data_IF_423882735709
#
_entry.id   IF_423882735709
#
_cell.length_a   1.000
_cell.length_b   1.000
_cell.length_c   1.000
_cell.angle_alpha   90.00
_cell.angle_beta   90.00
_cell.angle_gamma   90.00
#
_symmetry.space_group_name_H-M   'P 1'
#
loop_
_entity.id
_entity.type
_entity.pdbx_description
1 polymer ?
#
# COMPACT_ATOMS: atom_id res chain seq x y z
N UNK A 1 37.48 -49.57 9.30
CA UNK A 1 37.66 -48.07 10.13
C UNK A 1 36.82 -47.43 10.67
N UNK A 2 36.72 -46.86 12.29
CA UNK A 2 36.17 -46.22 12.37
C UNK A 2 36.12 -44.76 12.25
N UNK A 3 34.98 -43.64 11.67
CA UNK A 3 34.92 -42.72 10.94
C UNK A 3 34.97 -42.00 12.41
N UNK A 4 34.84 -42.48 13.35
CA UNK A 4 35.00 -41.57 14.76
C UNK A 4 36.07 -41.71 15.56
N UNK A 5 37.14 -41.71 15.86
CA UNK A 5 38.01 -41.62 16.95
C UNK A 5 37.72 -41.24 18.51
N UNK A 6 38.52 -42.31 19.12
CA UNK A 6 37.91 -42.27 20.83
C UNK A 6 37.97 -40.88 21.62
N UNK A 7 38.55 -39.67 20.67
CA UNK A 7 38.63 -38.42 21.30
C UNK A 7 37.88 -37.54 20.50
N UNK A 8 36.72 -38.03 19.86
CA UNK A 8 35.17 -37.37 18.85
C UNK A 8 35.75 -37.05 17.78
N UNK A 9 36.93 -37.14 17.28
CA UNK A 9 37.51 -36.52 16.04
C UNK A 9 36.75 -36.83 15.16
N UNK A 10 36.44 -36.64 14.04
CA UNK A 10 36.55 -36.97 12.65
C UNK A 10 37.64 -36.74 11.73
N UNK A 11 37.99 -38.10 10.77
CA UNK A 11 39.27 -37.87 10.19
C UNK A 11 40.46 -37.69 11.15
N UNK A 12 40.26 -37.49 12.36
CA UNK A 12 41.85 -37.28 13.11
C UNK A 12 42.14 -35.70 13.14
N UNK A 13 41.43 -34.82 12.26
CA UNK A 13 41.59 -33.27 12.41
C UNK A 13 40.54 -32.70 12.63
N UNK A 14 39.37 -33.10 12.82
CA UNK A 14 38.19 -32.19 12.72
C UNK A 14 37.56 -32.65 14.36
N UNK A 15 37.43 -31.57 15.42
CA UNK A 15 36.38 -32.25 16.46
C UNK A 15 34.84 -31.87 16.13
N UNK A 16 34.09 -32.92 16.48
CA UNK A 16 32.42 -33.17 16.21
C UNK A 16 31.70 -31.91 16.58
N UNK A 17 32.38 -31.69 17.89
CA UNK A 17 31.76 -30.15 18.45
C UNK A 17 31.73 -29.18 17.47
N UNK A 18 33.17 -28.75 17.16
CA UNK A 18 33.23 -27.87 15.98
C UNK A 18 32.53 -27.54 14.42
N UNK A 19 32.07 -28.84 14.34
CA UNK A 19 31.15 -29.61 12.88
C UNK A 19 29.70 -29.07 13.31
N UNK A 20 29.76 -29.51 14.45
CA UNK A 20 28.27 -29.16 14.54
C UNK A 20 27.61 -27.77 15.00
N UNK A 21 28.75 -27.07 15.74
CA UNK A 21 29.03 -25.60 16.06
C UNK A 21 28.84 -25.22 14.75
N UNK A 22 29.61 -24.96 13.43
CA UNK A 22 29.58 -24.80 12.39
C UNK A 22 28.37 -24.68 11.38
N UNK A 23 27.67 -26.03 11.31
CA UNK A 23 26.75 -26.44 11.00
C UNK A 23 25.51 -25.86 11.74
N UNK A 24 25.23 -25.55 12.64
CA UNK A 24 24.30 -24.47 13.32
C UNK A 24 24.37 -23.10 13.25
N UNK A 25 25.78 -22.98 13.09
CA UNK A 25 25.78 -21.04 12.60
C UNK A 25 25.53 -21.25 11.14
N UNK A 26 25.66 -22.01 10.21
CA UNK A 26 25.19 -22.10 8.93
C UNK A 26 23.26 -22.29 9.08
N UNK A 27 22.75 -22.70 9.79
CA UNK A 27 21.61 -23.28 9.56
C UNK A 27 20.98 -21.59 10.46
N UNK A 28 21.57 -21.22 11.09
CA UNK A 28 21.12 -19.92 11.82
C UNK A 28 21.14 -18.88 10.96
N UNK A 29 22.53 -18.62 10.27
CA UNK A 29 22.41 -17.60 8.93
C UNK A 29 21.61 -18.35 7.76
N UNK A 30 21.21 -19.49 7.14
CA UNK A 30 20.45 -19.60 6.70
C UNK A 30 18.86 -19.05 6.91
N UNK A 31 18.82 -19.57 8.23
CA UNK A 31 17.24 -19.28 8.79
C UNK A 31 16.67 -17.64 8.63
N UNK A 32 17.75 -16.92 8.81
CA UNK A 32 17.70 -15.75 9.23
C UNK A 32 18.12 -14.88 7.30
N UNK A 33 18.50 -15.86 6.69
CA UNK A 33 18.87 -14.95 5.51
C UNK A 33 17.34 -15.49 4.35
N UNK A 34 16.77 -16.34 4.44
CA UNK A 34 15.31 -17.25 4.31
C UNK A 34 14.28 -16.15 5.22
N UNK A 35 14.27 -15.69 6.02
CA UNK A 35 13.71 -14.54 6.86
C UNK A 35 13.76 -12.88 6.58
N UNK A 36 14.80 -12.81 6.35
CA UNK A 36 15.03 -11.10 5.44
C UNK A 36 14.50 -11.25 4.53
N UNK A 37 14.68 -12.70 2.95
CA UNK A 37 14.09 -12.53 2.27
C UNK A 37 12.82 -12.72 1.97
N UNK A 38 12.09 -13.58 2.90
CA UNK A 38 10.76 -13.50 3.26
C UNK A 38 9.63 -12.69 3.34
N UNK A 39 10.56 -11.52 4.28
CA UNK A 39 10.12 -10.43 4.44
C UNK A 39 10.16 -9.24 3.50
N UNK A 40 10.89 -9.52 2.45
CA UNK A 40 10.49 -8.94 1.16
C UNK A 40 9.29 -9.62 0.15
N UNK A 41 8.66 -10.13 0.52
CA UNK A 41 7.86 -10.48 -0.10
C UNK A 41 7.56 -11.73 -1.21
N UNK A 42 8.65 -12.66 -0.51
CA UNK A 42 8.92 -14.02 -1.48
C UNK A 42 7.86 -15.05 -1.08
N UNK A 43 6.98 -15.06 -1.24
CA UNK A 43 5.99 -16.49 -1.63
C UNK A 43 6.14 -16.37 -3.25
N UNK A 44 6.17 -17.92 -3.57
CA UNK A 44 6.40 -18.25 -5.10
C UNK A 44 5.65 -16.61 -5.83
N UNK A 45 7.07 -15.84 -6.54
CA UNK A 45 6.46 -14.61 -7.02
C UNK A 45 5.73 -15.37 -8.55
N UNK A 46 4.59 -15.38 -8.15
CA UNK A 46 3.22 -14.92 -8.92
C UNK A 46 3.96 -13.51 -9.18
N UNK A 47 3.68 -13.41 -10.48
CA UNK A 47 3.84 -11.98 -11.28
C UNK A 47 3.19 -11.52 -10.68
N UNK A 48 3.22 -9.88 -9.99
CA UNK A 48 2.27 -9.19 -9.34
C UNK A 48 1.39 -8.68 -10.03
N UNK A 49 -0.46 -8.83 -10.17
CA UNK A 49 -1.19 -8.65 -11.18
C UNK A 49 -1.16 -6.70 -11.22
N UNK A 50 -0.65 -6.12 -12.30
CA UNK A 50 -1.05 -5.02 -12.57
C UNK A 50 -3.13 -4.82 -12.49
N UNK A 51 -2.94 -3.39 -11.47
CA UNK A 51 -4.21 -2.87 -11.57
C UNK A 51 -4.43 -1.36 -11.66
N UNK A 52 -5.65 -1.07 -12.26
CA UNK A 52 -6.05 0.09 -12.55
C UNK A 52 -7.43 0.45 -11.75
N UNK A 53 -7.10 1.47 -10.52
CA UNK A 53 -8.96 1.56 -9.65
C UNK A 53 -8.74 3.16 -9.31
N UNK A 54 -9.88 3.55 -9.21
CA UNK A 54 -10.38 4.80 -8.87
C UNK A 54 -10.66 4.96 -7.24
N UNK A 55 -10.61 5.78 -6.59
CA UNK A 55 -10.61 6.30 -5.41
C UNK A 55 -11.36 7.50 -5.27
N UNK A 56 -12.71 7.84 -4.84
CA UNK A 56 -13.47 8.83 -4.91
C UNK A 56 -13.16 9.51 -3.46
N UNK A 57 -12.61 10.66 -3.32
CA UNK A 57 -13.23 11.71 -2.01
C UNK A 57 -13.55 12.60 -2.31
N UNK A 58 -14.33 12.95 -0.88
CA UNK A 58 -15.04 14.25 -1.17
C UNK A 58 -15.09 15.61 -0.32
N UNK A 59 -15.18 16.31 -0.20
CA UNK A 59 -15.62 17.80 0.02
C UNK A 59 -14.31 17.99 0.46
N UNK A 60 -13.17 17.65 -0.16
CA UNK A 60 -12.04 18.47 -0.03
C UNK A 60 -11.78 19.60 -0.31
N UNK A 61 -11.20 20.34 0.12
CA UNK A 61 -10.49 22.30 0.45
C UNK A 61 -9.57 22.49 -0.96
N UNK A 62 -10.39 23.39 -1.64
CA UNK A 62 -9.43 24.23 -2.66
C UNK A 62 -7.63 23.93 -2.69
N UNK A 63 -7.45 24.59 -1.51
CA UNK A 63 -5.91 24.97 -1.78
C UNK A 63 -5.53 23.47 -1.30
N UNK A 64 -6.53 22.41 -0.99
CA UNK A 64 -5.78 20.80 -0.92
C UNK A 64 -5.65 20.15 -2.34
N UNK A 65 -6.78 20.56 -2.93
CA UNK A 65 -6.79 20.34 -4.76
C UNK A 65 -5.42 20.63 -5.37
N UNK A 66 -5.65 22.37 -5.06
CA UNK A 66 -4.45 22.75 -5.88
C UNK A 66 -3.11 22.19 -5.47
N UNK A 67 -2.78 22.04 -4.51
CA UNK A 67 -1.63 21.62 -3.77
C UNK A 67 -1.18 20.03 -4.42
N UNK A 68 -2.43 19.03 -4.13
CA UNK A 68 -2.23 17.79 -4.98
C UNK A 68 -1.99 17.92 -6.78
N UNK A 69 -2.90 18.39 -7.14
CA UNK A 69 -2.98 18.92 -8.41
C UNK A 69 -1.59 19.22 -9.14
N UNK A 70 -0.95 20.40 -8.46
CA UNK A 70 0.44 20.27 -8.77
C UNK A 70 1.63 19.46 -8.04
N UNK A 71 1.31 18.37 -7.80
CA UNK A 71 2.32 17.38 -6.91
C UNK A 71 2.21 16.50 -8.47
N UNK A 72 1.44 16.29 -8.52
CA UNK A 72 0.44 14.87 -9.70
C UNK A 72 1.17 15.82 -10.89
N UNK A 73 0.86 16.75 -11.44
CA UNK A 73 1.27 17.35 -13.11
C UNK A 73 2.99 16.91 -13.01
N UNK A 74 3.92 16.96 -11.43
CA UNK A 74 5.45 16.95 -11.76
C UNK A 74 5.32 15.47 -12.43
N UNK A 75 4.53 14.43 -11.85
CA UNK A 75 4.66 13.46 -12.32
C UNK A 75 4.02 12.28 -10.99
N UNK A 76 3.66 10.98 -11.40
CA UNK A 76 3.24 10.17 -11.00
C UNK A 76 3.83 10.04 -9.43
N UNK A 77 2.31 9.90 -8.51
CA UNK A 77 3.09 10.04 -7.26
C UNK A 77 3.06 8.59 -6.44
N UNK A 78 3.83 8.11 -5.91
CA UNK A 78 4.13 6.97 -4.81
C UNK A 78 3.10 6.68 -3.84
N UNK A 79 2.59 5.34 -3.83
CA UNK A 79 1.67 5.67 -2.71
C UNK A 79 2.74 5.49 -1.64
N UNK A 80 2.53 5.01 -0.14
CA UNK A 80 2.97 4.54 0.90
C UNK A 80 1.88 4.27 1.55
N UNK A 81 2.70 3.30 2.38
CA UNK A 81 2.13 2.07 3.74
C UNK A 81 2.84 1.78 4.83
N UNK A 82 2.46 2.18 6.12
CA UNK A 82 2.97 1.40 7.41
C UNK A 82 4.87 1.66 6.75
N UNK A 83 5.23 3.26 6.70
CA UNK A 83 6.60 3.41 6.14
C UNK A 83 7.40 2.64 5.37
N UNK A 84 6.33 2.18 3.95
CA UNK A 84 7.23 1.68 3.03
C UNK A 84 6.20 2.48 1.50
N UNK A 85 7.44 2.54 0.78
CA UNK A 85 7.26 2.62 -0.63
C UNK A 85 5.87 1.04 -1.50
N UNK A 86 5.04 1.66 -1.58
CA UNK A 86 3.74 0.96 -2.82
C UNK A 86 4.07 1.32 -3.74
N UNK A 87 4.37 -0.64 -4.43
CA UNK A 87 4.17 -0.64 -6.20
C UNK A 87 2.93 0.22 -6.78
N UNK A 88 2.69 1.32 -6.27
CA UNK A 88 1.36 1.96 -6.82
C UNK A 88 1.42 3.33 -6.88
N UNK A 89 1.38 4.15 -7.98
CA UNK A 89 1.38 5.81 -7.89
C UNK A 89 -0.22 6.36 -8.19
N UNK A 90 -0.47 7.29 -7.69
CA UNK A 90 -1.39 8.05 -8.15
C UNK A 90 -1.20 8.75 -9.30
N UNK A 91 -1.44 8.14 -11.00
CA UNK A 91 -1.57 9.22 -12.30
C UNK A 91 -2.24 10.15 -12.22
N UNK A 92 -3.58 10.33 -11.99
CA UNK A 92 -4.20 11.38 -11.98
C UNK A 92 -4.76 11.93 -11.08
N UNK A 93 -5.39 12.98 -10.94
CA UNK A 93 -6.42 13.42 -10.42
C UNK A 93 -7.54 14.42 -11.19
N UNK A 94 -8.53 14.50 -10.54
CA UNK A 94 -9.65 14.76 -11.40
C UNK A 94 -10.66 15.70 -10.68
N UNK A 95 -11.29 16.90 -10.07
CA UNK A 95 -12.22 17.72 -9.45
C UNK A 95 -13.00 17.87 -10.05
N UNK A 96 -14.20 17.92 -9.08
CA UNK A 96 -15.92 18.20 -9.76
C UNK A 96 -16.66 19.14 -8.51
N UNK A 97 -16.75 20.13 -8.32
CA UNK A 97 -17.50 21.01 -7.49
C UNK A 97 -18.31 20.12 -6.66
N UNK A 98 -17.93 20.01 -5.51
CA UNK A 98 -19.07 19.48 -4.31
C UNK A 98 -20.70 19.72 -4.85
N UNK A 99 -21.01 18.82 -5.14
CA UNK A 99 -22.59 19.23 -4.95
C UNK A 99 -23.52 19.08 -3.68
N UNK A 100 -22.85 18.58 -3.23
CA UNK A 100 -23.81 18.41 -1.57
C UNK A 100 -23.14 19.64 -0.46
N UNK A 101 -24.05 20.56 -0.53
CA UNK A 101 -23.81 21.77 0.64
C UNK A 101 -24.61 21.30 1.80
N UNK A 102 -24.00 21.19 2.74
CA UNK A 102 -24.67 20.94 4.56
C UNK A 102 -24.40 22.53 4.96
N UNK A 103 -26.34 22.45 5.24
CA UNK A 103 -26.35 23.28 5.64
C UNK A 103 -26.65 22.99 7.26
N UNK A 104 -26.15 23.89 8.24
CA UNK A 104 -25.64 23.35 9.82
C UNK A 104 -26.20 24.19 10.10
N UNK A 105 -27.31 23.95 10.94
CA UNK A 105 -28.03 25.10 11.84
C UNK A 105 -26.78 25.29 13.46
N UNK A 106 -26.25 26.47 13.24
CA UNK A 106 -25.89 26.89 14.70
C UNK A 106 -27.07 27.73 15.45
N UNK A 107 -26.92 27.48 16.74
CA UNK A 107 -27.69 28.03 17.62
C UNK A 107 -27.25 28.70 18.47
N UNK A 108 -27.03 30.15 18.53
CA UNK A 108 -26.52 31.09 19.58
C UNK A 108 -27.48 31.17 20.90
N UNK A 109 -27.60 30.59 21.41
CA UNK A 109 -28.85 30.63 22.87
C UNK A 109 -28.35 32.14 23.67
N UNK A 110 -27.28 32.24 23.66
CA UNK A 110 -27.08 34.01 23.99
C UNK A 110 -27.95 34.78 23.28
N UNK A 111 -27.91 35.04 22.39
CA UNK A 111 -27.93 35.91 21.62
C UNK A 111 -29.70 35.56 20.64
N UNK A 112 -30.21 34.62 20.68
CA UNK A 112 -31.07 33.93 20.15
C UNK A 112 -31.57 34.03 19.07
N UNK A 113 -30.11 33.55 18.07
CA UNK A 113 -29.94 33.70 16.58
C UNK A 113 -29.65 32.55 16.05
N UNK A 114 -30.61 32.08 15.37
CA UNK A 114 -30.51 30.88 14.36
C UNK A 114 -29.12 31.10 12.93
N UNK A 115 -28.31 30.97 12.77
CA UNK A 115 -27.50 30.76 11.70
C UNK A 115 -27.31 29.58 10.74
N UNK A 116 -27.82 29.82 9.76
CA UNK A 116 -27.38 29.23 8.67
C UNK A 116 -26.29 28.90 8.17
N UNK A 117 -25.01 27.93 8.19
CA UNK A 117 -24.08 27.53 7.81
C UNK A 117 -24.00 26.63 6.71
N UNK A 118 -23.57 27.51 5.63
CA UNK A 118 -23.60 26.44 4.54
C UNK A 118 -21.96 25.59 4.36
N UNK A 119 -21.97 24.35 4.59
CA UNK A 119 -20.66 23.77 4.79
C UNK A 119 -20.36 22.90 3.21
N UNK A 120 -19.45 23.48 2.94
CA UNK A 120 -18.87 22.85 1.65
C UNK A 120 -19.33 23.76 0.33
N UNK A 121 -19.16 24.65 0.42
CA UNK A 121 -19.08 26.06 -0.47
C UNK A 121 -17.53 26.02 -0.70
N UNK A 122 -17.03 25.65 -1.81
CA UNK A 122 -15.46 25.58 -2.16
C UNK A 122 -14.97 24.54 -2.41
N UNK A 123 -15.69 23.74 -1.56
CA UNK A 123 -14.61 22.23 -1.89
C UNK A 123 -15.22 21.65 -3.04
N UNK A 124 -14.29 20.66 -3.35
CA UNK A 124 -14.31 19.77 -4.48
C UNK A 124 -14.21 18.02 -4.12
N UNK A 125 -15.46 17.17 -4.72
CA UNK A 125 -14.91 16.11 -4.81
C UNK A 125 -14.37 15.50 -5.49
N UNK A 126 -12.76 14.92 -5.33
CA UNK A 126 -11.68 14.58 -6.12
C UNK A 126 -12.11 13.03 -6.34
N UNK A 127 -11.61 12.54 -7.59
CA UNK A 127 -11.24 11.15 -7.84
C UNK A 127 -10.05 11.19 -8.51
N UNK A 128 -9.04 10.10 -7.84
CA UNK A 128 -8.22 10.02 -8.49
C UNK A 128 -8.04 8.54 -9.07
N UNK A 129 -6.94 8.25 -9.82
CA UNK A 129 -6.73 7.23 -10.96
C UNK A 129 -5.57 6.71 -10.38
N UNK A 130 -5.35 5.35 -9.95
CA UNK A 130 -3.80 4.87 -9.20
C UNK A 130 -4.04 3.91 -9.82
N UNK A 131 -2.66 3.63 -10.47
CA UNK A 131 -2.16 2.18 -10.77
C UNK A 131 -0.86 1.75 -10.34
N UNK A 132 -1.21 0.16 -10.11
CA UNK A 132 -0.34 -0.30 -9.27
C UNK A 132 -0.04 -1.94 -9.30
N UNK A 133 0.56 -2.58 -8.52
CA UNK A 133 0.34 -4.06 -8.75
C UNK A 133 0.23 -5.04 -7.34
N UNK A 134 -0.82 -5.75 -7.13
CA UNK A 134 -1.33 -6.24 -6.64
C UNK A 134 -0.85 -7.69 -6.16
N UNK A 135 -0.05 -8.24 -5.26
CA UNK A 135 0.68 -9.75 -4.98
C UNK A 135 -0.72 -10.62 -5.41
N UNK A 136 -1.31 -10.67 -5.19
CA UNK A 136 -2.40 -11.87 -5.19
C UNK A 136 -3.84 -11.41 -5.69
N UNK A 137 -4.42 -12.43 -6.38
CA UNK A 137 -5.68 -12.39 -7.14
C UNK A 137 -6.88 -12.43 -6.14
N UNK A 138 -6.49 -13.40 -5.12
CA UNK A 138 -7.47 -13.38 -4.26
C UNK A 138 -7.69 -12.37 -3.45
N UNK A 139 -6.58 -12.13 -2.63
CA UNK A 139 -6.81 -10.64 -1.91
C UNK A 139 -6.49 -9.50 -2.30
N UNK A 140 -6.27 -9.04 -3.43
CA UNK A 140 -6.07 -7.90 -4.11
C UNK A 140 -5.90 -6.43 -3.41
N UNK A 141 -4.64 -6.82 -2.20
CA UNK A 141 -3.97 -6.05 -1.23
C UNK A 141 -2.71 -5.11 -1.70
N UNK A 142 -2.78 -4.18 -1.41
CA UNK A 142 -2.04 -3.20 -2.56
C UNK A 142 -1.52 -2.85 -0.72
N UNK A 143 -0.68 -2.85 0.05
CA UNK A 143 0.32 -2.36 1.61
C UNK A 143 -1.01 -3.67 2.37
N UNK A 144 -1.57 -2.35 3.26
CA UNK A 144 -2.54 -3.22 3.91
C UNK A 144 -4.02 -3.14 3.92
N UNK A 145 -4.33 -2.28 2.79
CA UNK A 145 -5.54 -2.26 2.00
C UNK A 145 -6.33 -3.38 1.19
N UNK A 146 -7.39 -3.67 1.27
CA UNK A 146 -7.95 -4.19 0.35
C UNK A 146 -8.22 -3.37 -0.72
N UNK A 147 -8.27 -3.59 -2.35
CA UNK A 147 -8.23 -3.13 -3.48
C UNK A 147 -9.55 -3.49 -4.12
N UNK A 148 -10.89 -3.15 -3.35
CA UNK A 148 -12.16 -3.74 -4.31
C UNK A 148 -12.96 -2.59 -4.24
N UNK A 149 -13.91 -2.53 -5.20
CA UNK A 149 -15.03 -1.30 -5.06
C UNK A 149 -16.14 -1.78 -4.08
N UNK A 150 -16.22 0.04 -3.68
CA UNK A 150 -17.38 -0.20 -2.07
C UNK A 150 -16.25 0.10 -0.75
N UNK A 151 -15.14 -0.56 -1.06
CA UNK A 151 -13.95 -0.58 0.00
C UNK A 151 -13.73 1.11 0.59
N UNK A 152 -13.20 1.33 1.88
CA UNK A 152 -12.54 2.68 1.93
C UNK A 152 -11.17 3.07 1.80
N UNK A 153 -10.38 4.29 1.33
CA UNK A 153 -9.32 3.47 0.99
C UNK A 153 -8.59 5.19 0.75
N UNK A 154 -7.32 4.74 1.98
CA UNK A 154 -6.39 6.07 2.32
C UNK A 154 -5.81 6.43 1.35
N UNK A 155 -5.67 7.51 0.52
CA UNK A 155 -4.53 7.92 -0.78
C UNK A 155 -3.46 8.75 0.15
N UNK A 156 -2.04 7.81 0.34
CA UNK A 156 -1.09 9.00 1.16
C UNK A 156 -0.18 8.34 0.32
N UNK A 157 0.53 9.51 0.18
CA UNK A 157 1.82 9.77 -0.10
C UNK A 157 2.77 10.29 0.65
N UNK A 158 3.98 10.57 -0.22
CA UNK A 158 5.21 11.27 0.59
C UNK A 158 5.15 12.59 0.99
N UNK A 159 3.81 13.55 0.51
CA UNK A 159 3.64 14.63 0.45
C UNK A 159 2.47 15.06 0.79
N UNK A 160 1.29 14.00 0.70
CA UNK A 160 -0.25 14.61 1.21
C UNK A 160 -0.93 13.48 1.48
N UNK A 161 -1.47 13.48 2.66
CA UNK A 161 -2.82 12.17 2.64
C UNK A 161 -4.06 12.32 2.79
N UNK A 162 -4.82 11.76 2.07
CA UNK A 162 -6.31 12.05 2.05
C UNK A 162 -6.86 10.48 2.93
N UNK A 163 -8.03 10.59 3.57
CA UNK A 163 -8.57 9.56 4.11
C UNK A 163 -10.22 9.60 3.93
N UNK A 164 -10.52 8.70 3.99
CA UNK A 164 -12.18 8.41 3.85
C UNK A 164 -12.34 8.30 2.32
N UNK A 165 -11.59 7.94 1.37
CA UNK A 165 -11.64 7.48 -0.06
C UNK A 165 -12.49 6.30 -0.14
N UNK A 166 -13.40 6.55 -1.47
CA UNK A 166 -14.24 5.06 -1.63
C UNK A 166 -13.61 4.80 -3.16
N UNK A 167 -13.05 3.52 -3.24
CA UNK A 167 -12.71 3.18 -4.11
C UNK A 167 -14.32 2.88 -5.12
N UNK A 168 -14.29 3.64 -6.61
CA UNK A 168 -15.22 3.22 -7.06
C UNK A 168 -15.21 2.23 -8.06
N UNK A 169 -13.54 2.35 -8.69
CA UNK A 169 -13.43 1.00 -9.59
C UNK A 169 -12.24 0.63 -9.16
N UNK A 170 -12.30 -0.82 -9.69
CA UNK A 170 -10.87 -1.84 -9.97
C UNK A 170 -10.75 -2.23 -11.36
N UNK A 171 -9.98 -2.24 -12.36
CA UNK A 171 -9.54 -3.23 -13.11
C UNK A 171 -8.40 -3.89 -13.05
N UNK A 172 -8.39 -5.26 -13.95
CA UNK A 172 -7.34 -6.01 -13.63
C UNK A 172 -6.49 -6.28 -14.79
N UNK A 173 -5.24 -5.72 -15.61
CA UNK A 173 -5.01 -5.77 -16.40
C UNK A 173 -4.39 -7.03 -17.10
N UNK A 174 -4.65 -7.55 -18.22
CA UNK A 174 -4.22 -8.79 -17.98
C UNK A 174 -2.55 -8.54 -18.81
N UNK A 175 -1.78 -9.58 -18.01
CA UNK A 175 -0.15 -9.58 -18.49
C UNK A 175 -0.47 -10.64 -19.37
N UNK A 176 0.02 -10.10 -20.67
CA UNK A 176 0.39 -10.66 -21.59
C UNK A 176 1.28 -12.31 -22.11
N UNK A 177 1.25 -12.62 -20.92
CA UNK A 177 1.55 -14.22 -21.05
C UNK A 177 0.51 -14.90 -21.06
N UNK A 178 -0.81 -15.07 -21.44
CA UNK A 178 -1.48 -15.94 -21.02
C UNK A 178 -2.10 -16.25 -22.80
N UNK A 179 -1.58 -16.22 -23.61
CA UNK A 179 -1.61 -15.99 -25.55
C UNK A 179 -1.09 -16.42 -25.72
N UNK A 180 0.16 -17.74 -24.81
CA UNK A 180 0.89 -18.69 -25.85
C UNK A 180 0.74 -20.00 -24.72
N UNK A 181 -0.54 -20.40 -25.16
CA UNK A 181 -1.10 -22.42 -24.42
C UNK A 181 -2.27 -22.78 -25.54
#
# INVERSE_FOLDING_TARGET
MSIIDKKGKLFGKLNIIDLIAVILIVAVVALLGYKLTSNQGGGLAGEGQPVVYTVKIRNVDQRIYDFIQDEVDKGPCQLTASNEMLDAYVTKVEATPAEDTTFTVKEDRNLNLTTLVEAGAGTYDLVFTIEGTVKDNLTSELGSQEIRVGKTHIVKTTTFELENGVILSCERLETEAAQES
#
